data_IF_691684575968
#
_entry.id   IF_691684575968
#
_cell.length_a   1.000
_cell.length_b   1.000
_cell.length_c   1.000
_cell.angle_alpha   90.00
_cell.angle_beta   90.00
_cell.angle_gamma   90.00
#
_symmetry.space_group_name_H-M   'P 1'
#
loop_
_entity.id
_entity.type
_entity.pdbx_description
1 polymer ?
#
# COMPACT_ATOMS: atom_id res chain seq x y z
N UNK A 1 -12.48 -8.63 16.04
CA UNK A 1 -10.69 -9.10 16.64
C UNK A 1 -10.60 -9.87 15.49
N UNK A 2 -11.07 -11.12 15.96
CA UNK A 2 -11.11 -13.25 15.18
C UNK A 2 -11.41 -12.72 13.96
N UNK A 3 -11.80 -12.54 13.18
CA UNK A 3 -12.41 -12.24 12.09
C UNK A 3 -11.35 -11.33 11.33
N UNK A 4 -10.73 -10.06 12.04
CA UNK A 4 -10.47 -8.99 11.53
C UNK A 4 -8.45 -9.84 11.42
N UNK A 5 -8.33 -10.62 12.05
CA UNK A 5 -7.33 -11.05 12.43
C UNK A 5 -7.38 -12.42 10.77
N UNK A 6 -8.17 -13.01 11.17
CA UNK A 6 -8.53 -14.33 10.15
C UNK A 6 -8.30 -13.49 8.53
N UNK A 7 -9.01 -12.42 8.84
CA UNK A 7 -8.64 -12.12 6.98
C UNK A 7 -7.59 -11.07 6.57
N UNK A 8 -6.57 -10.49 7.64
CA UNK A 8 -5.61 -10.15 7.76
C UNK A 8 -3.93 -11.43 7.26
N UNK A 9 -4.45 -12.13 7.54
CA UNK A 9 -3.70 -13.89 7.51
C UNK A 9 -4.25 -14.50 6.40
N UNK A 10 -5.36 -14.32 6.07
CA UNK A 10 -5.46 -14.84 4.59
C UNK A 10 -4.88 -13.50 3.60
N UNK A 11 -4.80 -12.44 3.63
CA UNK A 11 -4.38 -11.09 2.66
C UNK A 11 -3.14 -11.93 2.66
N UNK A 12 -2.52 -11.72 3.79
CA UNK A 12 -0.67 -12.19 4.02
C UNK A 12 -0.07 -12.99 3.18
N UNK A 13 -0.86 -14.64 3.34
CA UNK A 13 -0.70 -15.73 2.24
C UNK A 13 -0.92 -15.18 0.58
N UNK A 14 -1.93 -14.43 0.77
CA UNK A 14 -1.70 -14.08 -0.94
C UNK A 14 -0.63 -13.78 -1.55
N UNK A 15 -0.42 -14.19 -2.92
CA UNK A 15 0.87 -13.29 -3.64
C UNK A 15 0.47 -12.58 -4.49
N UNK A 16 -0.81 -12.75 -5.64
CA UNK A 16 -1.25 -11.50 -6.12
C UNK A 16 -2.82 -11.31 -6.06
N UNK A 17 -3.24 -10.21 -6.36
CA UNK A 17 -4.42 -10.28 -6.24
C UNK A 17 -5.19 -9.62 -7.75
N UNK A 18 -6.26 -9.92 -7.56
CA UNK A 18 -7.42 -9.96 -9.02
C UNK A 18 -7.95 -8.43 -8.54
N UNK A 19 -8.47 -8.21 -9.88
CA UNK A 19 -8.80 -6.94 -9.68
C UNK A 19 -9.97 -6.28 -8.54
N UNK A 20 -10.77 -6.91 -8.38
CA UNK A 20 -11.97 -6.71 -7.29
C UNK A 20 -11.30 -6.86 -5.54
N UNK A 21 -10.75 -7.78 -5.84
CA UNK A 21 -9.67 -8.00 -4.59
C UNK A 21 -8.54 -6.99 -3.92
N UNK A 22 -8.09 -6.35 -5.47
CA UNK A 22 -7.09 -4.69 -4.98
C UNK A 22 -7.66 -3.68 -4.61
N UNK A 23 -9.17 -3.59 -5.92
CA UNK A 23 -10.16 -2.62 -5.54
C UNK A 23 -10.91 -2.57 -3.89
N UNK A 24 -10.72 -3.44 -3.46
CA UNK A 24 -11.88 -4.01 -2.03
C UNK A 24 -10.24 -3.66 -0.85
N UNK A 25 -9.30 -3.98 -0.91
CA UNK A 25 -8.23 -3.92 -0.21
C UNK A 25 -8.06 -2.60 -0.02
N UNK A 26 -7.32 -1.63 -1.29
CA UNK A 26 -7.30 -0.40 -1.35
C UNK A 26 -8.27 0.47 -0.83
N UNK A 27 -9.91 0.07 -0.88
CA UNK A 27 -11.51 0.47 -0.41
C UNK A 27 -10.70 0.76 1.73
N UNK A 28 -10.61 -0.58 1.66
CA UNK A 28 -10.04 -1.33 3.46
C UNK A 28 -9.36 -0.28 4.07
N UNK A 29 -7.79 -0.34 3.19
CA UNK A 29 -6.82 0.52 3.54
C UNK A 29 -6.86 1.73 4.28
N UNK A 30 -7.73 2.68 3.12
CA UNK A 30 -8.21 4.06 3.10
C UNK A 30 -8.88 4.37 4.45
N UNK A 31 -9.88 3.63 4.30
CA UNK A 31 -11.11 3.42 5.84
C UNK A 31 -10.59 3.32 6.78
N UNK A 32 -9.43 2.35 7.24
CA UNK A 32 -8.88 1.97 8.11
C UNK A 32 -7.64 2.83 8.97
N UNK A 33 -7.17 3.47 7.60
CA UNK A 33 -6.21 4.65 8.17
C UNK A 33 -6.99 5.80 8.50
N UNK A 34 -7.88 6.33 7.87
CA UNK A 34 -9.12 7.30 8.26
C UNK A 34 -9.55 7.41 9.76
N UNK A 35 -10.42 5.91 9.88
CA UNK A 35 -10.90 6.05 11.47
C UNK A 35 -9.94 5.15 12.03
N UNK A 36 -8.68 4.97 11.97
CA UNK A 36 -7.83 3.93 12.92
C UNK A 36 -6.44 4.20 13.20
N UNK A 37 -6.04 5.16 11.90
CA UNK A 37 -4.10 5.28 12.14
C UNK A 37 -3.82 7.07 12.21
N UNK A 38 -4.37 7.89 10.98
CA UNK A 38 -4.56 8.99 11.11
C UNK A 38 -5.11 9.92 9.91
N UNK A 39 -6.19 10.64 9.84
CA UNK A 39 -6.77 10.77 8.32
C UNK A 39 -5.83 11.90 7.71
N UNK A 40 -5.11 12.58 9.08
CA UNK A 40 -4.15 13.94 8.24
C UNK A 40 -3.09 12.92 7.06
N UNK A 41 -2.76 12.13 7.50
CA UNK A 41 -1.53 11.47 6.39
C UNK A 41 -2.52 11.10 5.01
N UNK A 42 -3.76 11.13 5.00
CA UNK A 42 -4.29 10.72 3.52
C UNK A 42 -4.74 12.03 2.84
N UNK A 43 -4.39 13.74 3.57
CA UNK A 43 -4.66 14.83 3.11
C UNK A 43 -3.07 15.09 2.86
N UNK A 44 -2.24 14.42 3.53
CA UNK A 44 -0.67 14.84 3.56
C UNK A 44 -0.12 14.23 1.94
N UNK A 45 -0.34 13.09 1.82
CA UNK A 45 -0.54 12.37 0.25
C UNK A 45 -1.38 12.98 -0.74
N UNK A 46 -2.09 13.19 -0.62
CA UNK A 46 -3.04 13.64 -1.60
C UNK A 46 -2.29 15.05 -2.00
N UNK A 47 -1.26 15.97 -0.77
CA UNK A 47 -0.90 17.18 -1.35
C UNK A 47 0.30 17.02 -2.19
N UNK A 48 1.33 15.98 -2.60
CA UNK A 48 2.08 15.56 -2.69
C UNK A 48 1.68 14.57 -4.02
N UNK A 49 0.71 14.14 -4.36
CA UNK A 49 0.32 12.91 -5.23
C UNK A 49 -0.92 13.68 -6.88
N UNK A 50 -0.61 13.65 -7.51
CA UNK A 50 -1.40 13.72 -8.45
C UNK A 50 -2.98 12.84 -9.14
N UNK A 51 -3.96 13.12 -9.41
CA UNK A 51 -4.79 12.29 -10.76
C UNK A 51 -5.31 11.30 -9.79
N UNK A 52 -5.23 11.16 -8.55
CA UNK A 52 -5.76 9.37 -7.89
C UNK A 52 -4.67 8.74 -7.59
N UNK A 53 -3.49 8.77 -7.48
CA UNK A 53 -2.13 8.33 -6.80
C UNK A 53 -2.05 8.43 -5.35
N UNK A 54 -2.40 9.18 -4.79
CA UNK A 54 -3.00 9.38 -3.12
C UNK A 54 -3.61 8.04 -2.37
N UNK A 55 -4.14 7.24 -3.19
CA UNK A 55 -4.29 5.54 -2.80
C UNK A 55 -3.15 4.74 -2.93
N UNK A 56 -2.14 4.56 -3.51
CA UNK A 56 -1.18 4.01 -4.05
C UNK A 56 -0.49 2.74 -2.83
N UNK A 57 -0.81 1.98 -2.58
CA UNK A 57 -0.91 1.12 -1.51
C UNK A 57 0.22 -0.03 -1.94
N UNK A 58 1.28 0.08 -0.91
CA UNK A 58 2.27 -1.02 -1.38
C UNK A 58 2.09 -2.42 -1.27
N UNK A 59 2.27 -2.84 -2.62
CA UNK A 59 2.14 -4.44 -1.97
C UNK A 59 3.81 -5.69 -2.15
N UNK A 60 4.55 -5.20 -2.57
CA UNK A 60 5.81 -5.82 -2.77
C UNK A 60 6.79 -5.44 -3.27
N UNK A 61 8.00 -5.69 -3.11
CA UNK A 61 9.40 -5.46 -3.51
C UNK A 61 9.39 -6.21 -4.83
N UNK A 62 9.61 -5.14 -6.49
CA UNK A 62 9.58 -5.71 -7.38
C UNK A 62 11.05 -6.37 -7.89
N UNK A 63 12.02 -5.72 -7.28
CA UNK A 63 13.29 -5.61 -6.92
C UNK A 63 14.14 -4.79 -6.12
N UNK A 64 15.53 -4.83 -6.27
CA UNK A 64 16.35 -4.13 -5.63
C UNK A 64 16.24 -2.55 -5.12
N UNK A 65 15.47 -2.24 -6.18
CA UNK A 65 15.25 -0.78 -6.18
C UNK A 65 14.30 -0.43 -6.68
N UNK A 66 13.40 -1.37 -6.53
CA UNK A 66 11.70 -1.06 -6.67
C UNK A 66 10.79 -1.71 -6.11
N UNK A 67 9.05 -0.69 -6.10
CA UNK A 67 8.53 -1.36 -5.09
C UNK A 67 7.18 -1.33 -6.06
N UNK A 68 6.22 -2.56 -6.13
CA UNK A 68 5.25 -2.46 -6.57
C UNK A 68 3.80 -2.15 -5.76
N UNK A 69 2.98 -1.75 -6.60
CA UNK A 69 2.01 -1.54 -5.52
C UNK A 69 0.56 -2.33 -5.92
N UNK A 70 -0.41 -2.23 -5.14
CA UNK A 70 -1.93 -3.12 -5.11
C UNK A 70 -1.86 -3.65 -7.02
N UNK A 71 -1.69 -2.51 -7.38
CA UNK A 71 -2.49 -1.90 -9.12
C UNK A 71 -1.26 -3.07 -10.12
N UNK A 72 0.18 -3.61 -9.39
CA UNK A 72 1.08 -3.65 -10.35
C UNK A 72 1.81 -2.67 -10.66
N UNK A 73 1.73 -1.76 -10.34
CA UNK A 73 2.64 -0.39 -11.07
C UNK A 73 4.05 -0.33 -10.57
N UNK A 74 5.05 -0.78 -10.68
CA UNK A 74 6.16 -0.35 -10.07
C UNK A 74 7.37 0.73 -9.96
N UNK A 75 7.70 1.00 -8.53
CA UNK A 75 7.85 2.45 -9.03
C UNK A 75 9.66 2.31 -8.64
N UNK A 76 10.26 2.94 -8.73
CA UNK A 76 12.04 3.29 -8.53
C UNK A 76 11.69 3.82 -6.83
N UNK A 77 12.88 3.11 -6.17
CA UNK A 77 12.97 3.83 -5.00
C UNK A 77 13.73 4.73 -4.89
N UNK A 78 13.73 5.88 -4.93
CA UNK A 78 14.69 7.04 -4.84
C UNK A 78 14.88 7.73 -3.14
N UNK A 79 13.38 7.28 -2.42
CA UNK A 79 13.31 7.33 -1.26
C UNK A 79 13.83 6.47 -0.33
N UNK A 80 14.43 5.64 -0.24
CA UNK A 80 15.08 4.56 -0.06
C UNK A 80 14.70 4.67 1.58
N UNK A 81 13.72 4.21 1.86
CA UNK A 81 12.75 4.63 3.41
C UNK A 81 13.32 5.09 4.29
N UNK A 82 13.78 6.81 3.53
CA UNK A 82 14.70 7.96 4.42
C UNK A 82 16.07 7.47 4.68
N UNK A 83 16.91 6.53 4.17
CA UNK A 83 18.28 5.80 4.57
C UNK A 83 18.15 4.16 5.36
N UNK A 84 16.84 3.64 4.80
CA UNK A 84 17.36 2.33 5.45
C UNK A 84 17.89 1.31 4.42
N UNK A 85 17.24 1.29 2.91
CA UNK A 85 17.41 0.44 1.78
C UNK A 85 18.84 0.77 1.00
N UNK A 86 19.78 0.59 1.87
CA UNK A 86 21.09 1.21 1.56
C UNK A 86 21.40 -0.06 0.39
N UNK A 87 20.93 -1.22 1.05
CA UNK A 87 21.28 -2.34 0.09
C UNK A 87 20.68 -3.20 -1.09
N UNK A 88 19.41 -2.07 -1.19
CA UNK A 88 17.61 -2.51 -1.57
C UNK A 88 17.25 -3.74 -0.02
#
# INVERSE_FOLDING_TARGET
ALACSAHALNLIEKRTLDHEEMKALNQEVREYFKEHVNPGFLEYRKSVTAGGDYGAVEWQAGGLNTLVDTQGQEFIDCLGGFGIFNVG
#
